data_IF_265876543799
#
_entry.id   IF_265876543799
#
_cell.length_a   1.000
_cell.length_b   1.000
_cell.length_c   1.000
_cell.angle_alpha   90.00
_cell.angle_beta   90.00
_cell.angle_gamma   90.00
#
_symmetry.space_group_name_H-M   'P 1'
#
loop_
_entity.id
_entity.type
_entity.pdbx_description
1 polymer ?
#
# COMPACT_ATOMS: atom_id res chain seq x y z
N UNK A 1 -4.81 -13.01 -5.87
CA UNK A 1 -6.02 -11.66 -6.31
C UNK A 1 -7.18 -12.81 -7.31
N UNK A 2 -6.51 -13.16 -8.86
CA UNK A 2 -7.48 -14.01 -9.66
C UNK A 2 -8.13 -14.88 -9.18
N UNK A 3 -7.57 -15.74 -8.50
CA UNK A 3 -8.32 -17.13 -8.23
C UNK A 3 -9.64 -16.65 -6.33
N UNK A 4 -8.82 -15.70 -6.14
CA UNK A 4 -9.79 -15.25 -4.87
C UNK A 4 -11.18 -14.56 -5.76
N UNK A 5 -11.00 -14.06 -7.07
CA UNK A 5 -12.20 -13.37 -7.63
C UNK A 5 -12.42 -11.78 -6.99
N UNK A 6 -11.17 -10.76 -6.59
CA UNK A 6 -11.13 -9.69 -6.54
C UNK A 6 -10.03 -8.85 -7.33
N UNK A 7 -9.58 -9.31 -8.44
CA UNK A 7 -8.68 -8.75 -9.22
C UNK A 7 -9.65 -7.48 -10.68
N UNK A 8 -10.65 -6.76 -9.87
CA UNK A 8 -11.36 -5.84 -10.61
C UNK A 8 -10.36 -4.81 -11.40
N UNK A 9 -10.80 -3.99 -12.29
CA UNK A 9 -10.15 -3.23 -12.93
C UNK A 9 -9.63 -1.97 -12.55
N UNK A 10 -10.30 -1.75 -11.57
CA UNK A 10 -9.41 -0.66 -10.43
C UNK A 10 -8.71 -0.75 -9.41
N UNK A 11 -7.82 -1.89 -9.71
CA UNK A 11 -6.75 -2.53 -8.95
C UNK A 11 -5.30 -2.28 -9.68
N UNK A 12 -4.32 -1.59 -9.56
CA UNK A 12 -3.26 -1.24 -9.93
C UNK A 12 -1.79 -2.46 -8.92
N UNK A 13 -1.66 -2.98 -9.67
CA UNK A 13 -0.41 -4.07 -9.00
C UNK A 13 0.83 -3.41 -9.12
N UNK A 14 1.61 -3.06 -8.30
CA UNK A 14 2.92 -2.61 -8.49
C UNK A 14 4.22 -3.31 -7.66
N UNK A 15 4.68 -4.28 -8.11
CA UNK A 15 5.52 -5.29 -7.56
C UNK A 15 6.92 -5.77 -8.25
N UNK A 16 7.36 -6.53 -7.69
CA UNK A 16 8.82 -6.88 -8.10
C UNK A 16 8.42 -8.28 -8.97
N UNK A 17 7.45 -8.21 -10.34
CA UNK A 17 7.41 -9.14 -11.44
C UNK A 17 8.34 -9.90 -12.43
N UNK A 18 8.22 -11.17 -11.85
CA UNK A 18 9.26 -12.12 -12.14
C UNK A 18 9.48 -11.75 -13.96
N UNK A 19 10.21 -12.15 -14.15
CA UNK A 19 10.81 -12.37 -15.28
C UNK A 19 11.30 -13.60 -15.82
N UNK A 20 10.88 -14.44 -17.33
CA UNK A 20 10.69 -15.73 -17.84
C UNK A 20 11.38 -15.80 -18.96
N UNK A 21 12.08 -16.76 -19.36
CA UNK A 21 12.47 -16.36 -20.94
C UNK A 21 11.53 -17.40 -21.62
N UNK A 22 11.87 -17.45 -22.87
CA UNK A 22 11.36 -18.03 -24.03
C UNK A 22 10.61 -19.63 -23.26
N UNK A 23 11.66 -20.47 -22.53
CA UNK A 23 10.50 -21.74 -22.36
C UNK A 23 9.85 -21.21 -20.92
N UNK A 24 9.86 -20.53 -20.69
CA UNK A 24 9.17 -20.37 -19.31
C UNK A 24 9.43 -20.64 -18.01
N UNK A 25 10.81 -20.25 -17.85
CA UNK A 25 11.51 -20.56 -16.77
C UNK A 25 12.02 -19.64 -16.54
N UNK A 26 11.93 -18.74 -15.05
CA UNK A 26 12.54 -17.76 -14.25
C UNK A 26 14.04 -17.43 -14.57
N UNK A 27 14.22 -16.73 -14.86
CA UNK A 27 15.30 -15.74 -15.46
C UNK A 27 16.04 -14.76 -14.14
N UNK A 28 14.69 -13.97 -13.55
CA UNK A 28 14.69 -13.28 -12.68
C UNK A 28 13.59 -12.12 -12.69
N UNK A 29 13.55 -10.63 -12.35
CA UNK A 29 12.99 -9.83 -12.30
C UNK A 29 13.20 -8.58 -12.94
N UNK A 30 11.77 -7.46 -13.22
CA UNK A 30 11.89 -6.80 -13.89
C UNK A 30 12.02 -5.62 -13.37
N UNK A 31 12.63 -4.53 -13.97
CA UNK A 31 12.86 -3.15 -13.36
C UNK A 31 13.74 -3.58 -12.10
N UNK A 32 13.64 -2.12 -11.53
CA UNK A 32 14.22 -2.23 -10.33
C UNK A 32 13.69 -2.94 -9.10
N UNK A 33 14.66 -2.96 -8.42
CA UNK A 33 13.88 -3.90 -7.39
C UNK A 33 13.39 -3.23 -6.00
N UNK A 34 12.08 -3.65 -5.52
CA UNK A 34 11.27 -2.66 -4.38
C UNK A 34 11.41 -3.81 -3.46
N UNK A 35 11.39 -3.30 -2.31
CA UNK A 35 12.01 -3.40 -0.69
C UNK A 35 11.60 -2.86 0.19
N UNK A 36 11.51 -3.46 1.13
CA UNK A 36 10.73 -2.82 2.76
C UNK A 36 11.36 -1.04 2.72
N UNK A 37 12.13 -0.76 2.55
CA UNK A 37 13.13 0.41 2.71
C UNK A 37 12.84 1.69 1.34
N UNK A 38 12.25 0.72 0.37
CA UNK A 38 12.54 2.36 -0.76
C UNK A 38 11.25 2.14 -1.67
N UNK A 39 9.93 1.81 -0.85
CA UNK A 39 8.99 1.57 -1.34
C UNK A 39 8.57 3.82 -1.53
N UNK A 40 9.57 4.58 -1.19
CA UNK A 40 8.81 5.95 -1.98
C UNK A 40 9.82 5.91 -3.67
N UNK A 41 10.58 5.15 -3.88
CA UNK A 41 11.18 5.48 -5.06
C UNK A 41 10.14 4.82 -6.36
N UNK A 42 9.68 3.78 -5.56
CA UNK A 42 8.57 2.78 -6.14
C UNK A 42 7.66 3.62 -6.63
N UNK A 43 7.21 4.45 -5.48
CA UNK A 43 5.77 5.63 -5.61
C UNK A 43 5.97 6.65 -6.78
N UNK A 44 7.46 7.14 -6.84
CA UNK A 44 7.91 8.29 -7.83
C UNK A 44 8.07 8.00 -9.02
N UNK A 45 8.21 6.65 -9.28
CA UNK A 45 8.37 5.88 -10.36
C UNK A 45 7.02 5.97 -11.05
N UNK A 46 5.92 5.50 -10.34
CA UNK A 46 4.63 4.91 -10.86
C UNK A 46 3.99 6.72 -10.97
N UNK A 47 5.01 8.10 -10.52
CA UNK A 47 4.47 9.63 -10.77
C UNK A 47 3.24 9.69 -12.27
N UNK A 48 3.42 8.61 -13.52
CA UNK A 48 2.18 8.69 -14.48
C UNK A 48 0.76 8.47 -13.74
N UNK A 49 0.82 6.99 -12.93
CA UNK A 49 -0.25 6.37 -12.46
C UNK A 49 -0.49 7.38 -11.59
N UNK A 50 0.19 8.14 -11.01
CA UNK A 50 -0.43 9.19 -9.43
C UNK A 50 -1.23 10.42 -10.51
N UNK A 51 -0.31 10.79 -11.98
CA UNK A 51 -1.26 11.85 -12.82
C UNK A 51 -2.28 11.74 -13.18
N UNK A 52 -2.77 10.64 -13.61
CA UNK A 52 -4.17 10.32 -13.68
C UNK A 52 -4.80 10.29 -12.44
N UNK A 53 -4.69 10.54 -11.16
CA UNK A 53 -5.58 10.65 -10.18
C UNK A 53 -5.13 11.93 -9.38
N UNK A 54 -4.45 12.71 -9.91
CA UNK A 54 -4.39 13.77 -9.70
C UNK A 54 -5.55 14.67 -8.71
N UNK A 55 -7.00 14.13 -9.30
CA UNK A 55 -8.02 14.76 -8.67
C UNK A 55 -8.25 14.21 -7.13
N UNK A 56 -7.97 12.85 -7.08
CA UNK A 56 -7.97 12.09 -5.86
C UNK A 56 -7.16 12.35 -4.83
N UNK A 57 -7.60 13.69 -3.92
CA UNK A 57 -6.79 14.06 -3.34
C UNK A 57 -6.84 13.50 -1.72
N UNK A 58 -7.89 12.93 -1.52
CA UNK A 58 -7.96 12.06 -0.30
C UNK A 58 -7.83 10.39 -0.64
N UNK A 59 -6.79 9.71 0.41
CA UNK A 59 -6.00 8.89 0.31
C UNK A 59 -6.26 8.06 1.52
N UNK A 60 -6.76 6.72 1.49
CA UNK A 60 -6.02 5.53 2.98
C UNK A 60 -5.02 4.91 2.48
N UNK A 61 -4.24 4.47 2.96
CA UNK A 61 -2.89 4.07 3.04
C UNK A 61 -3.36 2.99 4.09
N UNK A 62 -2.81 1.92 4.26
CA UNK A 62 -2.78 0.48 4.69
C UNK A 62 -1.82 -0.08 4.49
N UNK A 63 -0.52 -0.29 6.03
CA UNK A 63 0.49 -0.58 6.01
C UNK A 63 0.88 -1.43 7.02
N UNK A 64 2.15 -2.09 6.97
CA UNK A 64 2.34 -3.26 8.03
C UNK A 64 3.82 -2.91 8.55
N UNK A 65 4.14 -1.93 7.87
CA UNK A 65 5.50 -1.79 8.20
C UNK A 65 5.91 -0.03 8.36
N UNK A 66 6.68 0.23 8.98
CA UNK A 66 7.52 1.81 8.75
C UNK A 66 7.75 2.56 7.13
N UNK A 67 8.58 1.29 6.23
CA UNK A 67 8.35 1.62 4.89
C UNK A 67 7.31 1.92 4.56
N UNK A 68 6.18 1.72 4.60
CA UNK A 68 5.05 1.60 4.05
C UNK A 68 4.42 3.03 4.07
N UNK A 69 4.39 3.76 4.62
CA UNK A 69 4.22 5.20 5.27
C UNK A 69 4.84 5.92 4.31
N UNK A 70 6.04 5.63 3.55
CA UNK A 70 6.57 6.22 1.95
C UNK A 70 5.74 5.86 1.23
N UNK A 71 4.95 5.23 0.55
CA UNK A 71 3.76 4.56 -0.66
C UNK A 71 3.14 5.66 -1.36
N UNK A 72 2.47 6.84 -0.41
CA UNK A 72 1.77 8.09 -1.10
C UNK A 72 2.98 9.17 -1.29
N UNK A 73 4.27 9.01 -1.36
CA UNK A 73 4.95 10.18 -1.53
C UNK A 73 5.18 10.32 -3.29
N UNK A 74 4.66 9.44 -4.08
CA UNK A 74 4.37 9.42 -5.52
C UNK A 74 2.88 10.73 -6.02
N UNK A 75 2.20 10.59 -4.90
CA UNK A 75 1.07 11.42 -5.07
C UNK A 75 1.16 13.33 -4.95
N UNK A 76 0.97 13.48 -5.81
CA UNK A 76 0.67 15.08 -6.28
C UNK A 76 0.33 15.60 -5.53
N UNK A 77 -1.16 15.41 -5.31
CA UNK A 77 -1.64 16.75 -4.48
C UNK A 77 -2.60 15.69 -3.06
N UNK A 78 -2.84 15.96 -2.27
CA UNK A 78 -2.92 15.71 -0.89
C UNK A 78 -3.44 16.28 -0.01
N UNK A 79 -4.93 16.42 0.13
CA UNK A 79 -5.03 17.11 1.20
C UNK A 79 -5.62 16.33 2.01
N UNK A 80 -6.22 15.34 2.36
CA UNK A 80 -6.62 13.97 3.42
C UNK A 80 -5.96 12.96 3.57
N UNK A 81 -5.17 12.47 4.36
CA UNK A 81 -4.22 11.13 4.33
C UNK A 81 -4.72 10.62 5.55
N UNK A 82 -5.64 9.20 5.59
CA UNK A 82 -5.33 8.43 7.03
C UNK A 82 -4.69 7.02 6.53
N UNK A 83 -3.89 7.09 7.53
CA UNK A 83 -2.98 6.03 7.46
C UNK A 83 -3.09 4.76 8.79
N UNK A 84 -3.55 3.60 8.14
CA UNK A 84 -3.72 2.50 9.26
C UNK A 84 -2.49 1.51 9.35
N UNK A 85 -2.18 1.55 10.36
CA UNK A 85 -0.99 0.37 10.65
C UNK A 85 -1.27 -0.73 11.48
N UNK A 86 -0.96 -2.24 10.64
CA UNK A 86 -0.67 -3.30 10.93
C UNK A 86 -0.13 -3.36 11.91
N UNK A 87 -0.28 -3.76 13.41
CA UNK A 87 1.08 -4.58 14.11
C UNK A 87 1.20 -5.74 14.25
N UNK A 88 1.49 -6.85 13.74
CA UNK A 88 1.04 -8.01 13.96
C UNK A 88 2.35 -8.75 14.62
N UNK A 89 3.54 -8.15 14.63
CA UNK A 89 4.78 -9.20 15.35
C UNK A 89 5.52 -8.07 15.94
N UNK A 90 6.26 -8.16 17.53
CA UNK A 90 6.97 -6.98 18.07
C UNK A 90 6.27 -6.53 18.49
N UNK A 91 4.82 -6.36 19.33
CA UNK A 91 4.37 -5.27 19.65
C UNK A 91 4.56 -4.45 20.40
N UNK A 92 5.70 -5.49 21.76
CA UNK A 92 6.25 -4.41 23.35
C UNK A 92 6.88 -3.66 22.71
N UNK A 93 8.09 -3.43 21.06
CA UNK A 93 8.90 -2.93 21.07
C UNK A 93 8.65 -1.84 19.95
N UNK A 94 7.23 -2.48 19.34
CA UNK A 94 7.08 -1.40 17.96
C UNK A 94 6.00 -0.58 18.28
N UNK A 95 5.15 -1.06 19.42
CA UNK A 95 3.56 0.03 19.55
C UNK A 95 4.18 1.41 19.28
N UNK A 96 5.13 1.92 20.29
CA UNK A 96 5.12 3.57 20.35
C UNK A 96 6.07 4.04 18.90
N UNK A 97 6.57 3.69 18.04
CA UNK A 97 6.54 3.95 16.65
C UNK A 97 5.76 3.80 15.80
N UNK A 98 4.96 2.88 15.50
CA UNK A 98 3.68 2.88 15.42
C UNK A 98 2.76 3.70 15.66
N UNK A 99 2.44 3.83 17.07
CA UNK A 99 1.52 5.35 17.46
C UNK A 99 2.05 6.40 17.39
N UNK A 100 3.66 6.50 16.91
CA UNK A 100 4.22 7.80 16.39
C UNK A 100 3.50 8.53 14.95
N UNK A 101 3.69 7.16 13.99
CA UNK A 101 3.85 7.13 12.65
C UNK A 101 2.59 6.95 12.08
N UNK A 102 1.50 6.40 12.67
CA UNK A 102 0.06 5.74 11.79
C UNK A 102 -0.67 6.68 12.99
N UNK A 103 -2.18 6.97 12.24
CA UNK A 103 -3.27 7.75 12.56
C UNK A 103 -3.85 6.53 13.54
N UNK A 104 -3.58 5.44 12.80
CA UNK A 104 -5.13 4.23 13.74
C UNK A 104 -4.11 2.82 13.08
N UNK A 105 -3.56 2.28 14.89
CA UNK A 105 -2.61 0.74 14.47
C UNK A 105 -3.90 -0.12 15.21
N UNK A 106 -3.37 -1.23 14.85
CA UNK A 106 -4.89 -2.01 14.52
C UNK A 106 -3.48 -3.44 15.14
N UNK A 107 -3.47 -3.52 16.24
CA UNK A 107 -2.86 -4.68 17.33
C UNK A 107 -3.14 -5.96 17.03
N UNK A 108 -2.32 -6.83 16.20
CA UNK A 108 -2.35 -8.41 15.90
C UNK A 108 -4.00 -8.81 15.46
N UNK A 109 -4.67 -7.74 15.00
CA UNK A 109 -5.69 -7.85 13.83
C UNK A 109 -5.80 -7.99 12.38
N UNK A 110 -6.49 -9.28 12.01
CA UNK A 110 -6.64 -10.28 10.97
C UNK A 110 -7.25 -9.60 9.96
N UNK A 111 -8.50 -8.86 10.55
CA UNK A 111 -9.46 -8.04 9.71
C UNK A 111 -9.12 -6.68 8.73
N UNK A 112 -10.09 -6.77 8.14
CA UNK A 112 -10.11 -5.33 7.09
C UNK A 112 -11.75 -4.42 7.88
N UNK A 113 -11.89 -4.94 9.27
CA UNK A 113 -13.50 -4.55 9.10
C UNK A 113 -13.16 -2.81 9.47
N UNK A 114 -12.56 -2.25 10.48
CA UNK A 114 -12.52 -1.07 10.17
C UNK A 114 -12.24 -0.20 9.08
N UNK A 115 -11.58 -0.29 8.19
CA UNK A 115 -11.24 0.08 6.29
C UNK A 115 -12.76 0.31 5.87
N UNK A 116 -13.29 -1.35 6.35
CA UNK A 116 -14.53 -1.41 5.39
C UNK A 116 -15.64 -0.59 6.02
N UNK A 117 -15.85 -0.25 7.43
CA UNK A 117 -16.02 0.83 8.47
C UNK A 117 -16.00 1.95 7.76
N UNK A 118 -14.76 2.51 7.35
CA UNK A 118 -14.72 4.11 7.14
C UNK A 118 -14.77 3.98 5.62
N UNK A 119 -14.94 3.14 4.67
CA UNK A 119 -15.21 3.44 2.83
C UNK A 119 -16.75 3.01 3.13
N UNK A 120 -17.45 2.50 4.12
CA UNK A 120 -19.05 2.39 3.95
C UNK A 120 -19.22 3.76 4.35
N UNK A 121 -19.16 4.79 5.77
CA UNK A 121 -19.39 5.64 5.71
C UNK A 121 -18.91 6.86 4.73
N UNK A 122 -18.03 6.37 3.98
CA UNK A 122 -17.46 8.08 2.90
C UNK A 122 -18.64 7.13 1.67
N UNK A 123 -18.81 6.16 1.10
CA UNK A 123 -19.05 5.67 -0.51
C UNK A 123 -20.86 5.89 0.05
N UNK A 124 -21.17 5.26 1.42
CA UNK A 124 -22.43 5.26 1.56
C UNK A 124 -23.38 6.27 2.48
N UNK A 125 -24.00 7.20 1.89
CA UNK A 125 -24.45 7.89 3.03
C UNK A 125 -25.63 7.72 3.30
#
# INVERSE_FOLDING_TARGET
MRQAGVYYSNVKVVSNFMDFDDNGVLKGFKGDLIHVFNKHDGALKNSKYFSQLKDNSNIILLGDSQGDLRMADGVANVEHILKIGYLNDRVDELLDNYMDSYDIVLVKEESLELANSILQKILYK
#
